data_IF_442102933242
#
_entry.id   IF_442102933242
#
_cell.length_a   1.000
_cell.length_b   1.000
_cell.length_c   1.000
_cell.angle_alpha   90.00
_cell.angle_beta   90.00
_cell.angle_gamma   90.00
#
_symmetry.space_group_name_H-M   'P 1'
#
loop_
_entity.id
_entity.type
_entity.pdbx_description
1 polymer ?
#
# COMPACT_ATOMS: atom_id res chain seq x y z
N UNK A 1 17.27 10.47 50.90
CA UNK A 1 17.24 10.55 49.89
C UNK A 1 17.66 12.01 49.02
N UNK A 2 18.59 11.49 47.65
CA UNK A 2 19.03 13.10 47.23
C UNK A 2 18.24 13.08 46.31
N UNK A 3 17.45 13.84 45.77
CA UNK A 3 16.13 14.34 44.96
C UNK A 3 17.29 14.98 43.96
N UNK A 4 17.67 14.78 43.02
CA UNK A 4 18.49 15.07 41.64
C UNK A 4 17.19 15.65 40.67
N UNK A 5 16.17 15.76 40.67
CA UNK A 5 15.30 16.03 39.99
C UNK A 5 15.03 17.43 40.20
N UNK A 6 15.09 17.66 41.44
CA UNK A 6 14.73 19.88 41.69
C UNK A 6 15.15 20.28 40.75
N UNK A 7 16.03 20.17 39.78
CA UNK A 7 16.98 21.29 38.84
C UNK A 7 15.87 21.17 37.18
N UNK A 8 14.90 20.20 37.14
CA UNK A 8 14.45 20.01 36.04
C UNK A 8 13.39 20.92 35.74
N UNK A 9 13.60 21.21 34.91
CA UNK A 9 12.64 22.93 34.04
C UNK A 9 11.57 21.66 33.47
N UNK A 10 10.51 22.36 33.86
CA UNK A 10 9.27 21.31 33.35
C UNK A 10 9.12 21.54 31.23
N UNK A 11 9.53 20.53 31.23
CA UNK A 11 9.55 20.36 29.26
C UNK A 11 8.03 20.79 28.77
N UNK A 12 7.28 21.99 28.30
CA UNK A 12 5.91 22.09 28.12
C UNK A 12 5.90 21.80 26.28
N UNK A 13 7.06 20.55 25.78
CA UNK A 13 7.11 19.77 24.54
C UNK A 13 6.11 18.59 25.10
N UNK A 14 5.55 18.05 23.99
CA UNK A 14 4.87 16.90 24.38
C UNK A 14 5.94 15.91 24.55
N UNK A 15 5.98 14.63 25.14
CA UNK A 15 6.94 13.75 25.43
C UNK A 15 6.21 12.63 24.26
N UNK A 16 7.28 12.74 23.35
CA UNK A 16 6.99 11.53 22.16
C UNK A 16 6.04 12.04 21.20
N UNK A 17 5.87 12.41 20.07
CA UNK A 17 5.02 12.79 18.80
C UNK A 17 5.43 11.34 18.42
N UNK A 18 4.47 10.33 18.86
CA UNK A 18 4.21 8.82 18.43
C UNK A 18 4.52 9.17 16.92
N UNK A 19 5.06 8.84 16.20
CA UNK A 19 5.04 8.13 14.81
C UNK A 19 3.89 7.36 14.15
N UNK A 20 2.75 7.47 14.88
CA UNK A 20 1.72 6.69 14.45
C UNK A 20 1.06 6.42 13.10
N UNK A 21 1.44 7.79 12.36
CA UNK A 21 0.88 8.12 11.15
C UNK A 21 1.87 6.82 10.00
N UNK A 22 3.29 6.17 10.41
CA UNK A 22 3.77 5.83 9.37
C UNK A 22 3.19 4.30 9.06
N UNK A 23 2.97 3.85 10.24
CA UNK A 23 2.80 2.26 10.19
C UNK A 23 1.24 2.28 9.92
N UNK A 24 0.24 2.59 9.74
CA UNK A 24 -1.34 2.63 9.34
C UNK A 24 -1.36 3.11 7.92
N UNK A 25 -0.34 4.15 7.34
CA UNK A 25 -0.35 4.25 5.91
C UNK A 25 -0.03 3.11 5.33
N UNK A 26 1.46 2.25 5.71
CA UNK A 26 1.95 0.84 5.03
C UNK A 26 1.56 -0.12 4.28
N UNK A 27 -0.01 -0.15 5.69
CA UNK A 27 -0.92 -1.34 5.48
C UNK A 27 -2.20 -0.93 4.32
N UNK A 28 -2.54 0.53 4.51
CA UNK A 28 -3.86 0.62 3.57
C UNK A 28 -3.10 0.58 1.84
N UNK A 29 -1.80 1.42 1.88
CA UNK A 29 -0.98 1.42 0.88
C UNK A 29 -0.85 0.31 0.10
N UNK A 30 -0.24 -0.54 0.87
CA UNK A 30 0.00 -2.14 0.60
C UNK A 30 -1.18 -2.91 -0.23
N UNK A 31 -2.57 -2.49 0.53
CA UNK A 31 -3.51 -3.23 -0.28
C UNK A 31 -4.10 -2.78 -1.41
N UNK A 32 -3.50 -0.92 -1.26
CA UNK A 32 -4.29 -0.05 -2.87
C UNK A 32 -3.36 -1.08 -3.71
N UNK A 33 -1.65 -0.94 -3.72
CA UNK A 33 -0.61 -1.32 -4.53
C UNK A 33 -1.13 -2.50 -5.48
N UNK A 34 -1.79 -3.95 -4.41
CA UNK A 34 -1.87 -5.30 -4.69
C UNK A 34 -3.16 -5.53 -5.55
N UNK A 35 -4.64 -4.45 -5.25
CA UNK A 35 -5.61 -4.05 -5.88
C UNK A 35 -4.90 -3.59 -7.08
N UNK A 36 -4.10 -2.47 -7.19
CA UNK A 36 -3.94 -2.29 -8.87
C UNK A 36 -3.25 -3.09 -10.06
N UNK A 37 -2.39 -4.07 -9.09
CA UNK A 37 -1.50 -5.21 -9.45
C UNK A 37 -2.85 -6.34 -10.47
N UNK A 38 -3.47 -6.60 -9.26
CA UNK A 38 -4.60 -7.93 -8.99
C UNK A 38 -5.27 -7.19 -10.90
N UNK A 39 -6.14 -5.92 -10.74
CA UNK A 39 -6.53 -5.31 -11.71
C UNK A 39 -6.27 -5.43 -13.16
N UNK A 40 -4.92 -5.04 -12.91
CA UNK A 40 -3.74 -5.08 -13.93
C UNK A 40 -3.93 -6.43 -14.93
N UNK A 41 -3.36 -7.40 -14.14
CA UNK A 41 -3.08 -8.99 -14.86
C UNK A 41 -4.49 -9.34 -15.16
N UNK A 42 -5.64 -9.13 -14.08
CA UNK A 42 -6.72 -9.26 -15.10
C UNK A 42 -7.49 -8.32 -16.53
N UNK A 43 -7.01 -7.00 -16.49
CA UNK A 43 -7.22 -6.47 -18.04
C UNK A 43 -6.92 -7.18 -18.90
N UNK A 44 -4.97 -8.05 -18.50
CA UNK A 44 -4.28 -8.40 -19.56
C UNK A 44 -4.79 -9.96 -20.07
N UNK A 45 -4.85 -10.66 -18.91
CA UNK A 45 -5.81 -11.70 -18.89
C UNK A 45 -7.21 -11.94 -19.96
N UNK A 46 -8.03 -11.09 -19.57
CA UNK A 46 -9.21 -10.94 -20.28
C UNK A 46 -8.90 -10.22 -21.94
N UNK A 47 -8.06 -9.60 -22.04
CA UNK A 47 -7.54 -9.19 -23.46
C UNK A 47 -6.93 -10.07 -24.02
N UNK A 48 -6.22 -10.39 -23.78
CA UNK A 48 -5.20 -11.49 -24.39
C UNK A 48 -6.64 -12.94 -24.55
N UNK A 49 -7.73 -13.67 -23.75
CA UNK A 49 -8.52 -14.03 -23.76
C UNK A 49 -9.63 -14.03 -24.74
N UNK A 50 -10.03 -12.32 -25.41
CA UNK A 50 -10.72 -12.04 -26.62
C UNK A 50 -10.11 -11.94 -27.38
N UNK A 51 -8.73 -11.30 -27.53
CA UNK A 51 -8.12 -11.35 -28.87
C UNK A 51 -7.81 -12.74 -29.59
N UNK A 52 -7.57 -13.78 -28.55
CA UNK A 52 -7.24 -14.81 -29.50
C UNK A 52 -8.71 -15.87 -29.64
N UNK A 53 -9.43 -15.55 -28.80
CA UNK A 53 -10.95 -16.23 -29.13
C UNK A 53 -11.34 -15.21 -30.46
N UNK A 54 -11.40 -14.01 -30.60
CA UNK A 54 -11.65 -13.33 -31.86
C UNK A 54 -11.14 -13.89 -33.31
N UNK A 55 -9.37 -13.91 -33.07
CA UNK A 55 -8.38 -14.08 -33.87
C UNK A 55 -8.96 -16.40 -34.54
N UNK A 56 -9.53 -17.44 -33.72
CA UNK A 56 -10.39 -18.36 -33.36
C UNK A 56 -11.78 -17.87 -34.40
N UNK A 57 -12.21 -17.29 -33.99
CA UNK A 57 -13.39 -16.90 -34.72
C UNK A 57 -13.39 -16.61 -36.13
N UNK A 58 -12.44 -15.59 -36.36
CA UNK A 58 -12.22 -14.91 -37.86
C UNK A 58 -11.29 -16.08 -38.58
N UNK A 59 -11.09 -16.76 -38.21
CA UNK A 59 -10.40 -18.05 -38.48
C UNK A 59 -8.97 -18.13 -39.46
N UNK A 60 -8.65 -17.08 -38.60
CA UNK A 60 -6.93 -16.50 -38.53
C UNK A 60 -6.23 -17.97 -37.71
N UNK A 61 -6.06 -18.97 -38.74
CA UNK A 61 -5.03 -19.79 -38.25
C UNK A 61 -3.67 -19.05 -37.83
N UNK A 62 -3.19 -19.22 -36.84
CA UNK A 62 -1.73 -19.00 -36.84
C UNK A 62 -0.85 -19.80 -37.04
#
# INVERSE_FOLDING_TARGET
MKDIYRKNRRSNQPMAIRSAEAVEFTEVLNYFWMDRLITSLYIVLSVSLTVISLALMLGITI
#
